data_IF_522054321835
#
_entry.id   IF_522054321835
#
_cell.length_a   1.000
_cell.length_b   1.000
_cell.length_c   1.000
_cell.angle_alpha   90.00
_cell.angle_beta   90.00
_cell.angle_gamma   90.00
#
_symmetry.space_group_name_H-M   'P 1'
#
loop_
_entity.id
_entity.type
_entity.pdbx_description
1 polymer ?
#
# COMPACT_ATOMS: atom_id res chain seq x y z
N UNK A 1 25.41 -16.36 -4.05
CA UNK A 1 25.43 -17.49 -3.82
C UNK A 1 26.12 -16.75 -2.32
N UNK A 2 26.01 -17.80 -1.21
CA UNK A 2 26.97 -17.12 0.14
C UNK A 2 28.67 -17.73 -0.07
N UNK A 3 29.41 -17.30 0.63
CA UNK A 3 30.66 -17.59 0.52
C UNK A 3 30.71 -19.20 1.25
N UNK A 4 29.78 -19.45 2.07
CA UNK A 4 29.85 -20.98 3.10
C UNK A 4 29.53 -21.61 1.76
N UNK A 5 28.10 -21.73 0.81
CA UNK A 5 27.81 -22.43 -0.32
C UNK A 5 29.41 -22.88 -1.18
N UNK A 6 30.11 -21.81 -1.66
CA UNK A 6 31.27 -22.24 -2.19
C UNK A 6 32.34 -23.00 -1.13
N UNK A 7 32.43 -23.42 -0.56
CA UNK A 7 33.40 -23.71 0.69
C UNK A 7 32.45 -25.00 0.89
N UNK A 8 31.80 -25.53 0.80
CA UNK A 8 31.13 -26.86 0.71
C UNK A 8 30.78 -27.64 -0.60
N UNK A 9 30.82 -26.59 -1.84
CA UNK A 9 31.34 -27.25 -2.94
C UNK A 9 33.16 -27.27 -3.28
N UNK A 10 33.53 -26.84 -2.39
CA UNK A 10 34.88 -27.24 -2.59
C UNK A 10 35.40 -28.51 -1.69
N UNK A 11 34.44 -28.60 -0.86
CA UNK A 11 34.83 -29.50 0.45
C UNK A 11 34.21 -30.95 -0.50
N UNK A 12 33.72 -30.79 -1.41
CA UNK A 12 32.68 -31.75 -1.82
C UNK A 12 31.68 -32.30 -0.80
N UNK A 13 31.64 -31.45 -0.31
CA UNK A 13 29.76 -32.14 1.10
C UNK A 13 28.84 -31.31 -0.63
N UNK A 14 27.86 -32.59 -0.27
CA UNK A 14 26.44 -31.95 -1.05
C UNK A 14 25.83 -30.67 -0.55
N UNK A 15 25.89 -29.58 -1.28
CA UNK A 15 25.85 -28.50 -0.84
C UNK A 15 23.87 -28.61 -0.06
N UNK A 16 23.78 -28.14 1.19
CA UNK A 16 22.43 -28.47 2.09
C UNK A 16 21.48 -27.55 1.41
N UNK A 17 20.37 -28.24 0.71
CA UNK A 17 19.52 -27.65 0.00
C UNK A 17 19.17 -26.24 1.14
N UNK A 18 19.28 -25.12 0.28
CA UNK A 18 18.73 -23.92 0.73
C UNK A 18 17.67 -24.38 1.04
N UNK A 19 17.13 -24.81 2.25
CA UNK A 19 15.33 -24.48 2.58
C UNK A 19 14.81 -23.28 2.23
N UNK A 20 13.67 -23.78 1.43
CA UNK A 20 13.14 -22.84 1.01
C UNK A 20 12.48 -22.03 2.15
N UNK A 21 12.91 -20.26 2.11
CA UNK A 21 12.63 -19.35 2.81
C UNK A 21 11.15 -19.40 3.35
N UNK A 22 10.60 -20.00 4.07
CA UNK A 22 8.89 -19.98 4.76
C UNK A 22 8.92 -18.75 3.89
N UNK A 23 7.80 -18.61 3.81
CA UNK A 23 6.94 -17.14 2.82
C UNK A 23 7.48 -15.98 2.36
N UNK A 24 8.85 -16.61 1.45
CA UNK A 24 9.27 -15.55 0.97
C UNK A 24 8.95 -14.75 -0.64
N UNK A 25 8.49 -13.96 -0.67
CA UNK A 25 7.64 -13.42 -1.95
C UNK A 25 8.48 -13.21 -2.92
N UNK A 26 9.86 -12.45 -2.67
CA UNK A 26 11.24 -11.99 -3.78
C UNK A 26 12.52 -12.07 -2.86
N UNK A 27 13.18 -12.26 -3.98
CA UNK A 27 14.73 -11.10 -3.39
C UNK A 27 14.76 -9.55 -4.10
N UNK A 28 14.92 -9.18 -3.17
CA UNK A 28 15.26 -7.67 -3.03
C UNK A 28 16.43 -7.50 -3.87
N UNK A 29 17.00 -6.47 -4.09
CA UNK A 29 18.82 -5.85 -4.70
C UNK A 29 19.24 -6.51 -3.29
N UNK A 30 20.69 -6.82 -3.74
CA UNK A 30 21.65 -7.21 -2.99
C UNK A 30 21.54 -8.70 -2.28
N UNK A 31 20.45 -9.67 -2.99
CA UNK A 31 19.85 -11.12 -2.61
C UNK A 31 19.01 -11.05 -0.83
N UNK A 32 18.52 -9.39 -0.81
CA UNK A 32 18.13 -9.30 0.40
C UNK A 32 16.63 -9.78 0.56
N UNK A 33 16.16 -11.06 0.98
CA UNK A 33 15.26 -11.68 0.97
C UNK A 33 13.87 -10.56 1.26
N UNK A 34 12.56 -10.77 0.88
CA UNK A 34 11.33 -9.78 1.30
C UNK A 34 10.47 -11.00 1.56
N UNK A 35 10.02 -10.88 2.60
CA UNK A 35 9.39 -12.05 3.47
C UNK A 35 7.67 -11.72 3.65
N UNK A 36 6.76 -11.87 3.64
CA UNK A 36 5.43 -11.87 4.85
C UNK A 36 5.81 -11.77 6.35
N UNK A 37 6.23 -10.87 6.65
CA UNK A 37 6.60 -11.16 8.06
C UNK A 37 5.41 -11.46 9.08
N UNK A 38 4.41 -10.91 8.89
CA UNK A 38 3.13 -11.16 9.94
C UNK A 38 2.35 -11.86 9.08
N UNK A 39 1.27 -12.43 10.24
CA UNK A 39 0.15 -13.54 9.72
C UNK A 39 -1.10 -13.15 8.79
N UNK A 40 -1.06 -11.07 9.02
CA UNK A 40 -1.40 -10.56 7.55
C UNK A 40 -0.83 -10.44 6.74
N UNK A 41 0.46 -10.78 6.64
CA UNK A 41 0.62 -10.37 5.12
C UNK A 41 0.97 -11.69 4.82
N UNK A 42 1.13 -12.60 5.26
CA UNK A 42 0.80 -13.91 4.59
C UNK A 42 -0.46 -13.86 3.82
N UNK A 43 -1.20 -13.85 4.73
CA UNK A 43 -2.60 -13.03 3.74
C UNK A 43 -2.92 -13.02 2.82
N UNK A 44 -2.55 -11.51 2.84
CA UNK A 44 -1.77 -10.85 1.77
C UNK A 44 -1.58 -11.65 0.63
N UNK A 45 -0.22 -12.20 0.52
CA UNK A 45 0.05 -13.24 -0.31
C UNK A 45 -1.00 -14.43 -0.63
N UNK A 46 -1.39 -15.19 0.05
CA UNK A 46 -2.32 -15.77 -0.60
C UNK A 46 -3.76 -15.49 -1.15
N UNK A 47 -4.12 -14.30 -0.82
CA UNK A 47 -5.64 -13.43 -1.03
C UNK A 47 -5.26 -13.03 -2.35
N UNK A 48 -4.06 -12.54 -2.83
CA UNK A 48 -3.90 -12.19 -4.17
C UNK A 48 -3.27 -13.05 -5.13
N UNK A 49 -3.02 -15.00 -4.90
CA UNK A 49 -3.20 -15.49 -5.69
C UNK A 49 -4.00 -16.13 -5.79
N UNK A 50 -5.08 -16.10 -5.48
CA UNK A 50 -6.51 -16.54 -5.15
C UNK A 50 -7.37 -15.89 -5.82
N UNK A 51 -7.39 -14.22 -5.94
CA UNK A 51 -8.52 -13.71 -6.48
C UNK A 51 -7.97 -12.67 -7.32
N UNK A 52 -9.11 -12.04 -8.32
CA UNK A 52 -8.58 -10.70 -8.90
C UNK A 52 -8.39 -9.27 -8.27
N UNK A 53 -9.20 -9.39 -7.23
CA UNK A 53 -9.17 -7.44 -6.42
C UNK A 53 -9.06 -8.06 -5.01
N UNK A 54 -8.15 -7.68 -4.63
CA UNK A 54 -7.70 -7.85 -3.06
C UNK A 54 -7.33 -6.22 -2.38
N UNK A 55 -8.30 -5.81 -1.02
CA UNK A 55 -8.21 -5.06 -0.58
C UNK A 55 -7.53 -5.52 1.25
N UNK A 56 -6.15 -4.08 0.96
CA UNK A 56 -5.57 -4.73 1.74
C UNK A 56 -5.98 -3.34 3.35
N UNK A 57 -6.35 -3.44 3.90
CA UNK A 57 -6.48 -2.12 4.92
C UNK A 57 -6.54 -2.14 6.41
N UNK A 58 -6.08 -1.65 6.98
CA UNK A 58 -5.26 -1.16 8.43
C UNK A 58 -4.29 0.01 8.63
N UNK A 59 -3.74 0.27 9.56
CA UNK A 59 -2.82 1.21 9.63
C UNK A 59 -1.83 1.32 9.39
N UNK A 60 -1.23 2.78 8.92
CA UNK A 60 -0.19 2.96 8.64
C UNK A 60 0.97 2.21 8.95
N UNK A 61 2.38 1.63 8.50
CA UNK A 61 3.41 1.09 8.81
C UNK A 61 2.83 -0.50 9.11
N UNK A 62 2.32 -1.17 8.75
CA UNK A 62 1.85 -2.66 8.60
C UNK A 62 2.38 -3.09 7.60
N UNK A 63 3.53 -2.25 6.27
CA UNK A 63 3.43 -2.99 5.32
C UNK A 63 2.85 -3.46 4.36
N UNK A 64 1.38 -3.33 4.20
CA UNK A 64 0.30 -3.25 2.90
C UNK A 64 1.01 -2.89 1.47
N UNK A 65 1.48 -1.87 1.03
CA UNK A 65 1.76 -1.10 0.17
C UNK A 65 3.40 -1.83 -0.17
N UNK A 66 4.26 -2.17 0.66
CA UNK A 66 5.33 -2.69 0.18
C UNK A 66 5.29 -4.08 -0.23
N UNK A 67 4.35 -4.90 0.69
CA UNK A 67 3.88 -6.92 0.21
C UNK A 67 3.04 -6.22 -1.13
N UNK A 68 2.19 -5.52 -1.57
CA UNK A 68 1.35 -5.30 -2.72
C UNK A 68 2.55 -4.88 -3.82
N UNK A 69 3.24 -4.65 -3.77
CA UNK A 69 4.65 -3.88 -4.45
C UNK A 69 5.47 -5.00 -5.09
N UNK A 70 5.52 -5.87 -3.49
CA UNK A 70 6.70 -7.33 -3.63
C UNK A 70 5.86 -8.06 -4.59
N UNK A 71 4.52 -8.54 -4.38
CA UNK A 71 4.15 -9.20 -5.18
C UNK A 71 3.92 -8.42 -6.86
N UNK A 72 3.65 -7.72 -6.82
CA UNK A 72 4.01 -6.99 -8.51
C UNK A 72 5.06 -7.33 -8.98
N UNK A 73 6.12 -7.13 -8.52
CA UNK A 73 7.50 -7.18 -8.76
C UNK A 73 7.93 -8.93 -9.41
N UNK A 74 7.16 -9.60 -8.07
CA UNK A 74 7.08 -11.35 -8.41
C UNK A 74 6.66 -11.70 -9.26
N UNK A 75 5.05 -11.32 -10.06
CA UNK A 75 4.54 -11.44 -10.85
C UNK A 75 5.03 -10.93 -12.38
N UNK A 76 5.69 -9.72 -12.57
CA UNK A 76 6.56 -9.43 -13.52
C UNK A 76 7.89 -10.32 -13.73
N UNK A 77 8.55 -10.59 -12.84
CA UNK A 77 9.90 -11.40 -12.55
C UNK A 77 9.15 -13.22 -12.98
N UNK A 78 8.28 -13.15 -12.67
CA UNK A 78 7.85 -14.89 -13.18
C UNK A 78 6.95 -14.47 -14.91
N UNK A 79 6.89 -13.31 -15.43
CA UNK A 79 6.29 -13.31 -16.57
C UNK A 79 4.75 -13.29 -16.48
N UNK A 80 4.16 -13.42 -15.20
CA UNK A 80 2.57 -13.94 -14.94
C UNK A 80 1.68 -12.62 -15.83
N UNK A 81 2.76 -11.21 -15.61
CA UNK A 81 1.87 -10.94 -16.10
C UNK A 81 3.12 -9.37 -16.95
N UNK A 82 2.78 -8.26 -17.97
CA UNK A 82 3.50 -7.82 -18.67
C UNK A 82 4.19 -6.14 -18.01
N UNK A 83 2.87 -6.44 -17.20
CA UNK A 83 3.01 -4.85 -16.62
C UNK A 83 3.30 -4.11 -15.23
N UNK A 84 3.63 -3.42 -14.47
CA UNK A 84 3.24 -2.87 -12.96
C UNK A 84 2.69 -1.96 -13.23
N UNK A 85 1.46 -1.11 -12.72
CA UNK A 85 0.89 0.15 -12.38
C UNK A 85 0.25 0.26 -11.07
N UNK A 86 1.21 1.76 -10.87
CA UNK A 86 1.13 2.10 -9.15
C UNK A 86 0.79 3.27 -9.83
N UNK A 87 -0.65 3.68 -8.84
CA UNK A 87 -1.45 4.81 -8.47
C UNK A 87 -1.70 5.29 -7.20
N UNK A 88 -2.15 6.74 -6.95
CA UNK A 88 -2.41 6.71 -5.55
C UNK A 88 -3.24 8.47 -5.63
N UNK A 89 -4.12 8.79 -5.05
CA UNK A 89 -4.82 9.68 -5.27
C UNK A 89 -4.19 10.94 -4.75
N UNK A 90 -3.83 11.66 -5.30
CA UNK A 90 -3.66 13.37 -5.32
C UNK A 90 -4.53 14.01 -4.12
N UNK A 91 -3.71 13.91 -2.71
CA UNK A 91 -4.52 14.63 -1.95
C UNK A 91 -4.18 15.76 -1.56
N UNK A 92 -4.68 16.88 -1.91
CA UNK A 92 -3.81 18.57 -1.09
C UNK A 92 -4.04 17.99 0.63
N UNK A 93 -3.18 17.29 1.19
CA UNK A 93 -2.61 17.61 2.73
C UNK A 93 -2.58 19.00 3.41
N UNK A 94 -3.43 19.93 3.19
CA UNK A 94 -3.21 21.09 3.79
C UNK A 94 -2.76 22.09 3.04
N UNK A 95 -1.27 21.72 1.66
CA UNK A 95 -1.01 22.77 0.91
C UNK A 95 -1.41 22.53 -0.60
N UNK A 96 -2.60 23.54 -0.80
CA UNK A 96 -3.00 23.83 -2.31
C UNK A 96 -2.15 23.51 -3.23
N UNK A 97 -1.84 22.07 -3.83
CA UNK A 97 -0.99 21.65 -5.43
C UNK A 97 -1.19 23.25 -6.18
N UNK A 98 -1.77 24.10 -5.91
CA UNK A 98 -1.40 25.24 -6.98
C UNK A 98 -0.92 26.36 -6.18
N UNK A 99 -0.22 25.99 -5.43
CA UNK A 99 0.97 27.09 -4.87
C UNK A 99 2.45 26.40 -4.90
N UNK A 100 2.36 25.35 -5.19
CA UNK A 100 3.98 24.97 -5.59
C UNK A 100 4.61 25.08 -6.83
N UNK A 101 5.87 25.47 -7.19
CA UNK A 101 6.37 26.22 -7.98
C UNK A 101 6.66 24.61 -8.96
N UNK A 102 6.90 25.11 -10.04
CA UNK A 102 6.49 23.50 -11.10
C UNK A 102 5.35 23.16 -11.89
N UNK A 103 5.79 22.48 -12.90
CA UNK A 103 5.04 21.55 -13.38
C UNK A 103 3.90 20.96 -12.71
N UNK A 104 2.54 19.92 -13.24
CA UNK A 104 2.31 19.43 -12.41
C UNK A 104 2.69 17.99 -12.06
N UNK A 105 3.73 17.59 -13.08
CA UNK A 105 4.15 16.20 -12.28
C UNK A 105 5.72 16.37 -11.14
N UNK A 106 6.07 17.74 -11.63
CA UNK A 106 7.19 18.31 -10.26
C UNK A 106 6.04 18.22 -8.98
N UNK A 107 5.22 18.64 -8.83
CA UNK A 107 4.36 18.84 -7.74
C UNK A 107 3.84 17.21 -7.40
N UNK A 108 3.65 16.64 -8.22
CA UNK A 108 2.51 15.47 -7.73
C UNK A 108 4.26 14.38 -7.03
N UNK A 109 5.34 14.38 -7.88
CA UNK A 109 5.91 13.30 -7.88
C UNK A 109 6.43 13.19 -5.91
N UNK A 110 6.73 14.63 -5.72
CA UNK A 110 6.81 14.05 -3.94
C UNK A 110 6.03 13.08 -3.16
N UNK A 111 4.44 12.99 -3.53
CA UNK A 111 3.08 12.12 -3.33
C UNK A 111 3.57 10.92 -3.53
N UNK A 112 4.52 10.51 -5.00
CA UNK A 112 4.39 9.30 -5.13
C UNK A 112 6.39 8.19 -4.73
N UNK A 113 6.68 8.96 -4.27
CA UNK A 113 8.26 8.94 -3.94
C UNK A 113 7.96 7.55 -2.74
N UNK A 114 7.49 7.72 -2.07
CA UNK A 114 7.56 5.94 -1.42
C UNK A 114 6.85 4.46 -2.00
N UNK A 115 5.93 4.81 -3.17
CA UNK A 115 6.31 3.59 -4.19
C UNK A 115 7.72 3.61 -5.14
N UNK A 116 8.46 4.37 -5.68
CA UNK A 116 9.54 4.48 -6.13
C UNK A 116 10.33 3.90 -5.16
N UNK A 117 10.56 4.24 -3.87
CA UNK A 117 11.42 3.94 -2.45
C UNK A 117 11.10 2.51 -2.48
N UNK A 118 10.29 1.82 -2.22
CA UNK A 118 10.17 0.27 -2.64
C UNK A 118 9.94 -0.31 -3.66
N UNK A 119 10.22 0.04 -4.42
CA UNK A 119 10.45 -0.79 -6.34
C UNK A 119 12.29 -0.43 -5.91
N UNK A 120 12.62 0.65 -5.68
CA UNK A 120 14.41 0.46 -5.67
C UNK A 120 14.55 -0.26 -4.62
N UNK A 121 13.62 -1.00 -3.79
CA UNK A 121 14.46 -2.03 -2.85
C UNK A 121 14.35 -3.36 -3.50
N UNK A 122 13.43 -3.30 -4.45
CA UNK A 122 13.30 -4.76 -5.23
C UNK A 122 13.84 -4.93 -6.61
N UNK A 123 13.82 -3.92 -7.16
CA UNK A 123 14.39 -3.91 -8.64
C UNK A 123 16.00 -3.18 -8.62
N UNK A 124 16.79 -3.46 -9.13
CA UNK A 124 18.03 -2.51 -9.30
C UNK A 124 17.73 -1.37 -10.38
N UNK A 125 18.46 -0.07 -9.94
CA UNK A 125 18.51 1.23 -10.15
C UNK A 125 18.67 1.49 -11.73
N UNK A 126 19.27 0.71 -12.35
CA UNK A 126 19.42 0.73 -14.05
C UNK A 126 17.78 0.55 -14.81
N UNK A 127 17.55 -1.49 -14.32
CA UNK A 127 16.93 -1.78 -14.80
C UNK A 127 15.30 -0.98 -14.24
N UNK A 128 15.20 -0.39 -13.19
CA UNK A 128 13.85 0.30 -12.78
C UNK A 128 14.10 1.57 -14.05
N UNK A 129 14.66 1.94 -14.25
CA UNK A 129 14.86 3.12 -14.76
C UNK A 129 14.63 2.76 -16.17
N UNK A 130 14.94 1.69 -16.96
CA UNK A 130 14.57 0.68 -17.97
C UNK A 130 13.26 0.42 -18.40
N UNK A 131 12.70 0.13 -17.01
CA UNK A 131 10.98 -0.39 -17.25
C UNK A 131 10.40 0.33 -16.87
N UNK A 132 10.65 1.92 -17.04
CA UNK A 132 9.89 3.40 -16.35
C UNK A 132 9.38 3.81 -17.46
N UNK A 133 11.04 3.74 -18.68
CA UNK A 133 11.05 4.56 -19.90
C UNK A 133 10.13 3.71 -20.78
N UNK A 134 10.57 2.35 -21.22
CA UNK A 134 9.60 1.35 -21.95
C UNK A 134 8.31 1.30 -21.24
N UNK A 135 8.06 1.98 -19.99
CA UNK A 135 6.20 2.03 -19.52
C UNK A 135 6.02 0.26 -19.21
N UNK A 136 6.89 -0.58 -18.84
CA UNK A 136 6.68 -1.69 -17.49
C UNK A 136 6.38 -1.49 -16.50
N UNK A 137 6.63 -0.42 -15.69
CA UNK A 137 6.27 0.25 -14.50
C UNK A 137 5.97 1.40 -14.63
N UNK A 138 4.85 1.76 -14.89
CA UNK A 138 3.99 3.13 -14.65
C UNK A 138 3.52 3.39 -12.98
N UNK A 139 4.28 4.93 -12.65
CA UNK A 139 3.65 5.81 -11.69
C UNK A 139 2.76 6.77 -12.29
N UNK A 140 1.36 7.04 -11.26
CA UNK A 140 0.55 8.05 -12.08
C UNK A 140 -0.51 8.51 -11.16
N UNK A 141 -1.16 9.59 -11.49
CA UNK A 141 -1.91 9.67 -10.30
C UNK A 141 -3.00 9.48 -11.09
N UNK A 142 -3.94 8.90 -9.70
CA UNK A 142 -5.10 8.38 -9.90
C UNK A 142 -6.07 9.35 -11.05
N UNK A 143 -5.99 10.10 -11.30
CA UNK A 143 -6.71 11.01 -12.58
C UNK A 143 -6.22 10.53 -13.81
N UNK A 144 -5.49 9.81 -14.33
CA UNK A 144 -4.49 9.06 -15.44
C UNK A 144 -4.79 7.75 -15.87
N UNK A 145 -5.80 7.37 -14.95
CA UNK A 145 -6.70 5.54 -15.36
C UNK A 145 -7.78 6.07 -16.08
N UNK A 146 -8.19 7.17 -15.98
CA UNK A 146 -9.83 7.58 -16.65
C UNK A 146 -9.48 7.01 -17.96
N UNK A 147 -10.44 5.98 -18.53
CA UNK A 147 -10.74 5.85 -20.00
C UNK A 147 -9.88 4.93 -20.02
N UNK A 148 -8.78 4.45 -19.59
CA UNK A 148 -8.12 3.22 -19.86
C UNK A 148 -8.27 1.82 -19.53
N UNK A 149 -8.40 0.84 -20.29
CA UNK A 149 -8.40 -0.54 -19.61
C UNK A 149 -6.87 -1.25 -19.38
N UNK A 150 -6.62 -2.01 -18.08
CA UNK A 150 -5.42 -2.04 -17.51
C UNK A 150 -5.15 -3.81 -17.92
N UNK A 151 -4.63 -3.96 -18.66
CA UNK A 151 -4.72 -5.73 -19.00
C UNK A 151 -3.22 -6.10 -19.25
N UNK A 152 -2.77 -7.07 -18.88
CA UNK A 152 -1.37 -8.24 -18.14
C UNK A 152 -1.01 -7.68 -17.26
N UNK A 153 -1.50 -7.03 -16.37
CA UNK A 153 -1.13 -6.15 -15.14
C UNK A 153 -0.93 -6.64 -13.52
N UNK A 154 -0.10 -5.86 -13.00
CA UNK A 154 -0.61 -5.72 -11.31
C UNK A 154 -1.10 -4.18 -11.40
N UNK A 155 -2.34 -4.31 -11.00
CA UNK A 155 -2.45 -2.63 -10.55
C UNK A 155 -2.61 -2.32 -8.86
N UNK A 156 -1.78 -1.49 -8.36
CA UNK A 156 -1.99 -0.91 -7.01
C UNK A 156 -2.54 0.54 -6.60
N UNK A 157 -4.13 0.59 -6.12
CA UNK A 157 -4.30 1.66 -5.68
C UNK A 157 -3.19 2.10 -3.69
N UNK A 158 -2.98 2.98 -4.23
CA UNK A 158 -2.07 3.04 -2.70
C UNK A 158 -3.35 3.87 -2.27
N UNK A 159 -3.07 4.40 -0.51
CA UNK A 159 -4.14 5.35 0.08
C UNK A 159 -5.29 5.58 -0.78
N UNK A 160 -5.96 4.62 -1.13
CA UNK A 160 -7.49 4.69 -1.16
C UNK A 160 -8.48 5.03 -0.58
N UNK A 161 -8.13 5.44 0.56
CA UNK A 161 -9.33 5.66 2.00
C UNK A 161 -9.57 7.64 1.31
N UNK A 162 -8.55 7.89 0.59
CA UNK A 162 -8.65 9.29 0.01
C UNK A 162 -9.33 9.72 -1.38
N UNK A 163 -9.78 8.51 -1.68
CA UNK A 163 -10.60 8.59 -2.88
C UNK A 163 -12.19 9.04 -2.58
N UNK A 164 -12.99 9.65 -3.64
CA UNK A 164 -14.11 9.83 -3.83
C UNK A 164 -14.73 8.61 -4.13
N UNK A 165 -16.39 8.46 -3.94
CA UNK A 165 -17.09 7.80 -4.84
C UNK A 165 -16.59 7.12 -6.04
N UNK A 166 -16.56 8.23 -6.74
CA UNK A 166 -16.70 8.28 -8.16
C UNK A 166 -15.53 7.82 -8.66
N UNK A 167 -14.18 8.34 -7.96
CA UNK A 167 -12.92 7.85 -8.20
C UNK A 167 -12.18 6.65 -7.91
N UNK A 168 -12.66 5.87 -6.65
CA UNK A 168 -12.48 4.43 -6.70
C UNK A 168 -13.43 3.44 -7.77
N UNK A 169 -14.53 4.04 -7.96
CA UNK A 169 -15.29 3.17 -9.01
C UNK A 169 -14.99 3.24 -10.04
N UNK A 170 -14.69 4.85 -10.68
CA UNK A 170 -13.78 4.56 -11.92
C UNK A 170 -12.39 3.82 -11.97
N UNK A 171 -11.53 4.03 -10.90
CA UNK A 171 -10.42 3.10 -11.24
C UNK A 171 -10.76 1.40 -11.24
N UNK A 172 -11.64 0.78 -10.04
CA UNK A 172 -11.83 -0.39 -9.76
C UNK A 172 -12.39 -1.17 -11.27
N UNK A 173 -12.67 -0.19 -12.05
CA UNK A 173 -13.21 -0.77 -13.37
C UNK A 173 -12.42 -0.87 -14.31
N UNK A 174 -11.52 -0.31 -14.14
CA UNK A 174 -9.78 -0.54 -15.51
C UNK A 174 -9.80 -2.23 -15.19
N UNK A 175 -9.91 -2.74 -14.12
CA UNK A 175 -8.90 -3.90 -14.44
C UNK A 175 -9.61 -4.82 -16.09
N UNK A 176 -8.77 -5.31 -16.26
CA UNK A 176 -8.81 -5.65 -17.49
C UNK A 176 -8.41 -7.22 -17.31
N UNK A 177 -7.94 -7.56 -18.64
CA UNK A 177 -7.92 -9.01 -19.00
C UNK A 177 -6.69 -9.49 -18.24
N UNK A 178 -6.60 -10.95 -17.53
CA UNK A 178 -5.41 -10.88 -17.28
C UNK A 178 -4.31 -10.25 -16.50
N UNK A 179 -5.70 -9.45 -15.33
CA UNK A 179 -4.88 -8.74 -14.62
C UNK A 179 -5.28 -8.93 -13.25
N UNK A 180 -4.69 -8.10 -11.98
CA UNK A 180 -4.70 -8.27 -10.70
C UNK A 180 -4.55 -7.10 -9.86
N UNK A 181 -5.96 -6.51 -9.41
CA UNK A 181 -5.61 -5.58 -8.65
C UNK A 181 -5.47 -5.68 -6.78
N UNK A 182 -4.24 -4.47 -6.83
CA UNK A 182 -4.65 -4.61 -5.07
C UNK A 182 -4.70 -2.88 -4.64
N UNK A 183 -5.56 -2.90 -3.64
CA UNK A 183 -6.24 -1.42 -3.08
C UNK A 183 -5.94 -1.37 -1.77
N UNK A 184 -4.73 -0.65 -1.49
CA UNK A 184 -4.53 -0.03 0.02
C UNK A 184 -5.24 0.76 0.50
N UNK A 185 -5.41 0.60 1.53
CA UNK A 185 -5.80 1.98 2.53
C UNK A 185 -6.04 1.59 4.05
N UNK A 186 -5.82 3.12 5.03
CA UNK A 186 -6.27 3.47 6.43
C UNK A 186 -7.46 3.89 6.78
N UNK A 187 -8.33 3.41 6.89
CA UNK A 187 -9.69 3.83 7.32
C UNK A 187 -9.63 4.90 8.36
N UNK A 188 -8.77 5.02 8.88
CA UNK A 188 -8.30 5.80 10.33
C UNK A 188 -7.83 7.19 9.30
N UNK A 189 -6.91 7.33 8.73
CA UNK A 189 -6.51 8.54 7.91
C UNK A 189 -7.12 8.55 6.75
N UNK A 190 -8.45 9.59 7.00
CA UNK A 190 -9.20 9.41 5.54
C UNK A 190 -8.53 11.43 5.82
N UNK A 191 -8.24 11.49 4.77
CA UNK A 191 -7.57 13.39 4.72
C UNK A 191 -8.57 14.44 3.65
N UNK A 192 -9.98 13.52 3.22
CA UNK A 192 -11.17 14.02 2.70
C UNK A 192 -11.30 14.96 3.39
N UNK A 193 -11.94 16.39 2.29
CA UNK A 193 -12.74 17.05 3.20
C UNK A 193 -14.02 16.94 3.89
N UNK A 194 -14.49 16.94 4.80
CA UNK A 194 -15.64 16.71 5.93
C UNK A 194 -16.96 16.73 5.16
N UNK A 195 -16.94 17.06 4.09
CA UNK A 195 -18.37 17.30 2.69
C UNK A 195 -18.07 15.65 2.29
N UNK A 196 -16.87 15.31 2.09
CA UNK A 196 -17.10 13.98 0.87
C UNK A 196 -16.76 12.77 1.82
N UNK A 197 -17.66 11.67 1.66
CA UNK A 197 -17.24 10.11 2.06
C UNK A 197 -16.38 9.73 1.14
N UNK A 198 -15.12 8.81 1.67
CA UNK A 198 -14.17 7.77 1.97
C UNK A 198 -14.98 6.54 0.61
N UNK A 199 -14.31 6.93 -0.56
CA UNK A 199 -15.13 6.30 -1.90
C UNK A 199 -14.32 4.61 -1.47
N UNK A 200 -13.22 4.41 -0.73
CA UNK A 200 -13.06 2.91 -0.09
C UNK A 200 -13.74 2.56 0.77
N UNK A 201 -14.36 3.28 1.85
CA UNK A 201 -15.35 2.92 2.60
C UNK A 201 -16.81 1.96 2.16
N UNK A 202 -17.16 2.87 0.94
CA UNK A 202 -18.48 2.59 0.36
C UNK A 202 -18.40 1.26 -0.24
N UNK A 203 -17.03 1.43 -1.06
CA UNK A 203 -16.95 0.09 -1.93
C UNK A 203 -16.60 -1.68 -1.03
N UNK A 204 -15.63 -0.92 0.11
CA UNK A 204 -15.46 -2.30 0.99
C UNK A 204 -16.89 -2.76 1.54
N UNK A 205 -17.94 -1.78 1.80
CA UNK A 205 -19.53 -2.14 2.07
C UNK A 205 -20.20 -3.05 0.61
N UNK A 206 -20.08 -2.09 -0.65
CA UNK A 206 -21.23 -2.90 -1.75
C UNK A 206 -20.20 -4.04 -2.56
N UNK A 207 -18.83 -3.92 -2.10
CA UNK A 207 -18.42 -5.13 -2.87
C UNK A 207 -18.16 -6.21 -1.55
N UNK A 208 -18.64 -6.42 -0.68
CA UNK A 208 -18.64 -7.60 0.35
C UNK A 208 -18.56 -9.25 -0.22
N UNK A 209 -20.30 -9.40 -0.96
CA UNK A 209 -20.49 -10.73 -1.14
C UNK A 209 -20.12 -11.10 -3.38
N UNK A 210 -18.83 -10.30 -3.72
CA UNK A 210 -18.75 -10.22 -4.92
C UNK A 210 -17.34 -11.30 -5.10
N UNK A 211 -17.79 -12.43 -5.58
CA UNK A 211 -16.78 -13.23 -6.58
C UNK A 211 -15.78 -13.06 -6.82
N UNK A 212 -14.13 -13.10 -6.84
CA UNK A 212 -13.10 -12.72 -7.49
C UNK A 212 -12.26 -11.75 -5.92
N UNK A 213 -13.12 -11.40 -5.36
CA UNK A 213 -13.01 -10.23 -4.27
C UNK A 213 -12.35 -10.65 -3.23
N UNK A 214 -11.25 -10.37 -2.38
CA UNK A 214 -10.99 -10.81 -1.20
C UNK A 214 -10.66 -9.02 -0.53
N UNK A 215 -10.54 -9.57 0.83
CA UNK A 215 -10.20 -8.41 1.65
C UNK A 215 -9.30 -8.87 2.89
N UNK A 216 -8.12 -8.24 3.23
CA UNK A 216 -7.17 -8.77 4.27
C UNK A 216 -7.15 -7.26 5.40
N UNK A 217 -7.34 -7.65 6.38
CA UNK A 217 -7.37 -6.66 7.58
C UNK A 217 -5.94 -6.59 8.44
N UNK A 218 -5.19 -5.69 8.23
CA UNK A 218 -3.84 -5.58 9.38
C UNK A 218 -4.55 -4.48 10.47
N UNK A 219 -3.80 -5.38 11.72
CA UNK A 219 -3.98 -4.19 12.94
C UNK A 219 -2.78 -3.90 13.28
N UNK A 220 -2.79 -3.47 14.55
CA UNK A 220 -1.38 -2.67 15.16
C UNK A 220 -0.39 -3.74 15.39
N UNK A 221 -0.40 -5.06 15.30
CA UNK A 221 0.45 -5.79 15.08
C UNK A 221 1.00 -6.30 14.22
N UNK A 222 0.89 -5.85 13.23
CA UNK A 222 1.50 -5.81 11.91
C UNK A 222 2.80 -4.93 11.82
N UNK A 223 2.51 -3.60 12.83
CA UNK A 223 3.27 -2.36 12.50
C UNK A 223 4.60 -2.55 12.72
N UNK A 224 5.62 -2.50 11.90
CA UNK A 224 7.09 -3.06 11.90
C UNK A 224 7.61 -1.46 12.18
N UNK A 225 8.35 -1.09 12.83
CA UNK A 225 8.95 0.48 13.32
C UNK A 225 9.89 0.33 14.31
N UNK A 226 10.44 1.12 14.42
CA UNK A 226 11.80 1.39 15.27
C UNK A 226 10.90 1.60 16.54
N UNK A 227 11.49 0.79 17.28
CA UNK A 227 11.16 0.68 19.02
C UNK A 227 10.89 2.43 19.21
N UNK A 228 11.72 3.31 19.06
CA UNK A 228 11.80 5.00 19.62
C UNK A 228 10.26 5.73 18.91
N UNK A 229 10.48 5.23 17.28
CA UNK A 229 8.96 5.46 16.89
C UNK A 229 7.63 5.14 16.98
N UNK A 230 7.63 3.84 17.33
CA UNK A 230 6.70 3.23 18.87
C UNK A 230 6.08 4.19 19.60
N UNK A 231 7.03 4.59 20.80
CA UNK A 231 7.20 5.24 21.73
C UNK A 231 6.42 6.61 21.51
N UNK A 232 6.77 6.84 20.58
CA UNK A 232 6.55 8.74 20.41
C UNK A 232 5.24 8.68 19.86
N UNK A 233 4.72 7.36 18.74
CA UNK A 233 3.06 7.41 18.59
C UNK A 233 2.14 7.44 19.72
N UNK A 234 2.40 6.07 20.68
CA UNK A 234 1.85 6.10 21.78
C UNK A 234 2.15 7.24 22.45
N UNK A 235 3.01 8.12 22.68
CA UNK A 235 2.83 9.41 23.58
C UNK A 235 1.95 10.48 23.04
N UNK A 236 1.82 10.35 21.77
CA UNK A 236 0.84 11.48 20.91
C UNK A 236 -0.54 10.85 21.40
N UNK A 237 -1.00 9.76 21.36
CA UNK A 237 -1.90 9.11 21.22
C UNK A 237 -2.60 9.36 22.49
N UNK A 238 -1.95 9.55 23.52
CA UNK A 238 -2.34 9.72 25.04
C UNK A 238 -2.16 10.56 25.49
N UNK A 239 -1.88 11.97 24.76
CA UNK A 239 -2.02 13.48 24.44
C UNK A 239 -3.68 13.55 24.00
N UNK A 240 -3.96 12.91 22.89
CA UNK A 240 -4.76 13.47 22.01
C UNK A 240 -6.09 12.69 22.41
N UNK A 241 -5.81 11.60 23.49
CA UNK A 241 -7.07 10.77 24.01
C UNK A 241 -7.64 11.77 25.45
N UNK A 242 -6.36 12.52 26.08
CA UNK A 242 -6.63 13.62 27.53
C UNK A 242 -7.22 14.62 27.06
N UNK A 243 -7.20 15.19 25.99
CA UNK A 243 -7.57 16.50 25.11
C UNK A 243 -8.68 16.26 24.63
N UNK A 244 -9.22 14.98 23.87
CA UNK A 244 -10.42 14.58 24.01
C UNK A 244 -11.59 14.27 24.60
N UNK A 245 -11.06 13.91 26.32
CA UNK A 245 -11.83 13.83 27.54
C UNK A 245 -12.16 14.73 28.01
N UNK A 246 -11.08 15.73 27.72
CA UNK A 246 -11.06 17.47 28.76
C UNK A 246 -12.29 18.41 27.53
N UNK A 247 -12.35 18.11 26.42
CA UNK A 247 -13.47 18.65 25.51
C UNK A 247 -14.37 17.93 25.68
N UNK A 248 -14.88 16.96 25.88
CA UNK A 248 -16.00 16.17 25.91
C UNK A 248 -16.70 16.68 27.62
N UNK A 249 -15.90 16.65 28.07
CA UNK A 249 -16.79 17.54 29.96
C UNK A 249 -16.83 18.67 29.68
N UNK A 250 -16.25 19.51 28.91
CA UNK A 250 -15.89 20.87 29.27
C UNK A 250 -17.96 21.04 28.49
N UNK A 251 -17.91 20.23 27.19
CA UNK A 251 -18.92 19.97 26.34
C UNK A 251 -20.51 20.01 27.81
N UNK A 252 -20.32 18.33 27.80
CA UNK A 252 -21.13 18.43 29.28
C UNK A 252 -21.58 19.54 30.53
N UNK A 253 -20.50 19.92 30.72
CA UNK A 253 -20.67 21.02 32.08
C UNK A 253 -21.78 22.44 31.31
N UNK A 254 -21.04 22.73 29.56
CA UNK A 254 -21.87 23.70 29.10
C UNK A 254 -23.40 23.04 28.71
N UNK A 255 -23.60 22.01 28.74
CA UNK A 255 -24.96 21.67 27.88
C UNK A 255 -25.84 21.48 29.78
N UNK A 256 -25.28 21.18 30.42
CA UNK A 256 -26.38 21.11 31.95
C UNK A 256 -26.54 22.33 31.90
N UNK A 257 -25.67 23.53 32.23
CA UNK A 257 -25.69 24.99 32.39
C UNK A 257 -26.61 26.05 31.36
N UNK A 258 -26.84 24.88 30.16
CA UNK A 258 -27.89 25.91 29.36
C UNK A 258 -29.37 25.11 29.61
N UNK A 259 -30.09 23.71 30.12
CA UNK A 259 -31.03 22.79 30.54
C UNK A 259 -31.51 23.88 31.89
N UNK A 260 -30.70 24.33 32.75
CA UNK A 260 -31.15 25.32 33.98
C UNK A 260 -31.75 26.49 33.80
N UNK A 261 -31.77 26.90 32.91
CA UNK A 261 -32.27 28.49 32.37
C UNK A 261 -33.90 28.13 31.78
#
# INVERSE_FOLDING_TARGET
>A
MSEEVIIDIIKGDEPQAIKPQENLIIYGVNGKPITGRTPNQKKLVEAFAKNDLTFALGPAGSGKTYVAIALAVKALKNKEVKKIILSRPAVEAGEKLGFLPGDMKDKIDPYLQPLYDALQDMIPAVKLKEYMETNVIQIAPLAFMRGRTLSDAVIILDEAQNTTTHQIKMFLTRLGMNAKMIVTGDMTQIDLPASQTSGLVQAIGILKNVEGIARVEFNKKDIVRHKLVQRIVEAYEKHDEKVRKASMSKKHEQAEKKGEE
#
